data_IF_555361936012
#
_entry.id   IF_555361936012
#
_cell.length_a   1.000
_cell.length_b   1.000
_cell.length_c   1.000
_cell.angle_alpha   90.00
_cell.angle_beta   90.00
_cell.angle_gamma   90.00
#
_symmetry.space_group_name_H-M   'P 1'
#
loop_
_entity.id
_entity.type
_entity.pdbx_description
1 polymer ?
#
# COMPACT_ATOMS: atom_id res chain seq x y z
N UNK A 1 -0.97 -26.20 -23.80
CA UNK A 1 -0.51 -26.84 -25.50
C UNK A 1 0.96 -27.12 -24.81
N UNK A 2 1.39 -28.39 -25.54
CA UNK A 2 2.89 -28.32 -25.08
C UNK A 2 3.94 -27.34 -25.75
N UNK A 3 4.99 -26.58 -24.71
CA UNK A 3 5.25 -25.96 -25.63
C UNK A 3 6.72 -26.64 -26.17
N UNK A 4 7.03 -26.61 -27.54
CA UNK A 4 8.38 -27.16 -27.63
C UNK A 4 9.71 -26.32 -28.16
N UNK A 5 10.40 -26.55 -27.85
CA UNK A 5 11.48 -25.78 -27.90
C UNK A 5 12.23 -26.06 -29.17
N UNK A 6 12.47 -25.45 -30.13
CA UNK A 6 13.24 -26.11 -31.55
C UNK A 6 14.82 -24.95 -31.68
N UNK A 7 15.71 -25.52 -31.42
CA UNK A 7 16.96 -24.78 -31.42
C UNK A 7 17.43 -24.61 -32.67
N UNK A 8 17.95 -23.44 -33.51
CA UNK A 8 18.70 -23.74 -34.44
C UNK A 8 17.45 -23.20 -35.78
N UNK A 9 16.56 -22.81 -35.31
CA UNK A 9 15.12 -21.88 -36.05
C UNK A 9 16.03 -20.94 -37.03
N UNK A 10 16.81 -19.96 -36.69
CA UNK A 10 17.09 -18.15 -37.54
C UNK A 10 18.92 -18.58 -36.62
N UNK A 11 19.15 -17.28 -37.63
CA UNK A 11 20.80 -17.26 -37.00
C UNK A 11 20.43 -16.29 -35.40
N UNK A 12 21.20 -16.47 -34.60
CA UNK A 12 21.36 -15.74 -33.65
C UNK A 12 21.59 -13.66 -33.57
N UNK A 13 20.66 -13.16 -33.35
CA UNK A 13 20.96 -11.46 -33.55
C UNK A 13 22.31 -11.51 -32.51
N UNK A 14 22.13 -12.10 -30.81
CA UNK A 14 23.08 -11.73 -30.21
C UNK A 14 23.78 -13.09 -29.98
N UNK A 15 25.39 -13.28 -30.04
CA UNK A 15 25.76 -14.49 -29.61
C UNK A 15 25.69 -14.61 -28.31
N UNK A 16 26.47 -16.41 -27.77
CA UNK A 16 25.83 -17.13 -26.51
C UNK A 16 26.61 -16.11 -25.42
N UNK A 17 28.21 -16.04 -25.57
CA UNK A 17 28.52 -15.64 -24.47
C UNK A 17 27.87 -13.92 -24.18
N UNK A 18 27.96 -13.55 -25.03
CA UNK A 18 27.62 -11.84 -24.90
C UNK A 18 26.08 -11.94 -23.92
N UNK A 19 24.85 -12.96 -24.83
CA UNK A 19 24.17 -13.01 -23.99
C UNK A 19 24.20 -13.17 -22.37
N UNK A 20 25.12 -14.30 -21.89
CA UNK A 20 25.21 -15.18 -20.47
C UNK A 20 26.14 -14.09 -19.75
N UNK A 21 26.75 -13.09 -20.47
CA UNK A 21 27.50 -11.68 -19.98
C UNK A 21 26.45 -10.55 -19.39
N UNK A 22 25.63 -10.30 -20.16
CA UNK A 22 24.31 -9.75 -19.91
C UNK A 22 23.71 -10.02 -18.39
N UNK A 23 22.76 -11.44 -18.76
CA UNK A 23 22.33 -11.99 -17.54
C UNK A 23 22.95 -12.23 -16.69
N UNK A 24 24.59 -12.40 -16.14
CA UNK A 24 25.00 -11.77 -15.43
C UNK A 24 25.26 -10.41 -14.32
N UNK A 25 25.45 -9.64 -15.27
CA UNK A 25 25.27 -8.09 -15.27
C UNK A 25 23.79 -7.87 -14.54
N UNK A 26 22.90 -8.44 -15.15
CA UNK A 26 21.37 -8.22 -14.84
C UNK A 26 21.48 -8.71 -12.90
N UNK A 27 21.70 -10.35 -12.90
CA UNK A 27 21.92 -10.94 -11.56
C UNK A 27 22.62 -9.89 -10.82
N UNK A 28 23.68 -9.45 -11.13
CA UNK A 28 24.67 -8.61 -9.98
C UNK A 28 23.92 -7.40 -10.14
N UNK A 29 22.97 -6.83 -10.69
CA UNK A 29 22.35 -5.44 -10.50
C UNK A 29 21.14 -5.71 -9.55
N UNK A 30 20.46 -7.05 -9.63
CA UNK A 30 19.60 -7.58 -8.95
C UNK A 30 19.91 -7.10 -7.54
N UNK A 31 21.01 -7.57 -7.55
CA UNK A 31 21.61 -7.44 -5.80
C UNK A 31 22.31 -5.83 -5.55
N UNK A 32 22.63 -5.15 -6.10
CA UNK A 32 22.88 -3.76 -6.23
C UNK A 32 21.32 -3.11 -6.43
N UNK A 33 20.46 -3.44 -6.57
CA UNK A 33 19.36 -2.88 -5.91
C UNK A 33 18.25 -3.40 -4.64
N UNK A 34 19.08 -4.39 -4.09
CA UNK A 34 18.92 -4.60 -2.86
C UNK A 34 19.26 -3.61 -1.79
N UNK A 35 18.66 -3.02 -1.23
CA UNK A 35 19.17 -1.41 -0.79
C UNK A 35 20.13 -1.29 0.34
N UNK A 36 21.40 -1.31 0.62
CA UNK A 36 21.89 -1.30 1.76
C UNK A 36 22.29 0.70 1.90
N UNK A 37 21.32 1.37 0.99
CA UNK A 37 20.76 3.00 1.56
C UNK A 37 19.51 2.23 2.18
N UNK A 38 19.95 2.61 3.73
CA UNK A 38 18.47 3.37 4.42
C UNK A 38 17.46 3.93 3.44
N UNK A 39 16.82 3.74 3.27
CA UNK A 39 16.08 4.57 2.45
C UNK A 39 15.16 5.66 3.46
N UNK A 40 16.05 6.98 2.98
CA UNK A 40 15.88 8.15 3.86
C UNK A 40 14.57 8.39 4.06
N UNK A 41 13.73 7.74 3.55
CA UNK A 41 11.90 8.05 3.62
C UNK A 41 11.37 6.92 4.27
N UNK A 42 11.93 5.91 4.79
CA UNK A 42 11.57 4.65 5.48
C UNK A 42 10.54 5.15 6.40
N UNK A 43 9.04 5.14 6.69
CA UNK A 43 8.56 5.20 7.66
C UNK A 43 7.88 3.93 8.32
N UNK A 44 7.28 4.03 10.06
CA UNK A 44 7.64 2.73 10.44
C UNK A 44 6.80 1.44 10.06
N UNK A 45 5.90 1.92 9.42
CA UNK A 45 4.93 0.97 8.94
C UNK A 45 5.03 0.46 7.08
N UNK A 46 6.06 1.27 6.62
CA UNK A 46 6.57 1.21 5.31
C UNK A 46 7.26 -0.68 5.21
N UNK A 47 6.24 -1.21 4.27
CA UNK A 47 6.13 -2.53 3.60
C UNK A 47 5.43 -3.78 4.74
N UNK A 48 5.02 -2.89 6.17
CA UNK A 48 4.27 -3.59 7.29
C UNK A 48 3.02 -4.04 6.71
N UNK A 49 2.48 -3.22 5.59
CA UNK A 49 1.16 -3.71 5.45
C UNK A 49 0.45 -4.17 3.82
N UNK A 50 -0.24 -5.20 4.68
CA UNK A 50 -0.33 -6.12 2.91
C UNK A 50 -1.87 -5.83 2.55
N UNK A 51 -2.07 -6.16 1.64
CA UNK A 51 -3.42 -6.04 1.00
C UNK A 51 -3.87 -7.44 0.74
N UNK A 52 -4.91 -7.71 1.28
CA UNK A 52 -5.29 -9.58 1.30
C UNK A 52 -6.58 -9.55 0.10
N UNK A 53 -6.66 -8.83 -0.87
CA UNK A 53 -7.76 -8.60 -2.34
C UNK A 53 -5.89 -9.17 -2.97
N UNK A 54 -5.06 -8.41 -3.41
CA UNK A 54 -3.75 -8.77 -4.28
C UNK A 54 -2.25 -8.72 -3.90
N UNK A 55 -1.85 -9.12 -2.52
CA UNK A 55 -0.83 -9.66 -1.80
C UNK A 55 0.38 -8.31 -1.82
N UNK A 56 -0.36 -7.34 -2.63
CA UNK A 56 1.00 -6.22 -2.90
C UNK A 56 0.69 -5.53 -1.11
N UNK A 57 1.22 -4.66 -0.95
CA UNK A 57 1.72 -3.81 -0.16
C UNK A 57 1.08 -2.59 -0.05
N UNK A 58 1.09 -1.46 0.53
CA UNK A 58 0.24 -0.33 0.96
C UNK A 58 1.53 0.72 0.81
N UNK A 59 1.27 1.74 0.36
CA UNK A 59 2.22 2.90 0.00
C UNK A 59 1.83 3.74 0.73
N UNK A 60 2.30 4.66 1.56
CA UNK A 60 2.20 6.21 2.22
C UNK A 60 2.20 7.16 0.89
N UNK A 61 0.90 7.67 0.66
CA UNK A 61 0.39 8.89 -0.15
C UNK A 61 0.09 10.25 0.47
N UNK A 62 1.10 11.09 0.32
CA UNK A 62 0.99 12.26 1.17
C UNK A 62 -0.10 13.07 -0.20
N UNK A 63 -0.58 13.96 0.33
CA UNK A 63 -2.22 14.60 -0.55
C UNK A 63 -2.21 15.86 0.30
N UNK A 64 -2.42 16.93 -0.16
CA UNK A 64 -2.64 18.53 0.22
C UNK A 64 -2.88 18.28 1.65
N UNK A 65 -3.99 17.91 1.93
CA UNK A 65 -4.70 17.87 3.32
C UNK A 65 -4.88 16.74 4.41
N UNK A 66 -4.14 15.51 4.34
CA UNK A 66 -4.16 14.46 4.71
C UNK A 66 -3.54 13.14 3.75
N UNK A 67 -2.29 12.50 4.55
CA UNK A 67 -1.57 11.52 4.32
C UNK A 67 -2.31 10.56 4.71
N UNK A 68 -2.24 8.94 3.58
CA UNK A 68 -3.47 8.17 3.25
C UNK A 68 -2.42 6.91 3.18
N UNK A 69 -2.72 6.06 3.57
CA UNK A 69 -1.83 4.12 2.89
C UNK A 69 -2.77 3.86 1.76
N UNK A 70 -2.33 3.19 0.61
CA UNK A 70 -3.01 3.08 -0.26
C UNK A 70 -2.40 1.72 -0.81
N UNK A 71 -2.87 0.80 -1.63
CA UNK A 71 -2.63 -0.39 -2.16
C UNK A 71 -1.92 -0.29 -3.42
N UNK A 72 -0.61 -0.77 -3.62
CA UNK A 72 0.34 -0.44 -4.94
C UNK A 72 -0.56 -0.57 -5.94
N UNK A 73 -1.41 -1.97 -6.15
CA UNK A 73 -2.25 -2.29 -7.41
C UNK A 73 -3.43 -1.49 -7.69
N UNK A 74 -3.71 -1.20 -6.43
CA UNK A 74 -5.02 0.04 -7.00
C UNK A 74 -4.87 1.40 -7.03
N UNK A 75 -3.67 1.42 -6.33
CA UNK A 75 -3.50 3.24 -7.01
C UNK A 75 -2.46 3.16 -8.45
N UNK A 76 -1.50 2.22 -8.93
CA UNK A 76 -1.10 1.77 -10.28
C UNK A 76 -2.38 1.39 -11.17
N UNK A 77 -3.31 0.67 -11.21
CA UNK A 77 -4.26 -0.35 -11.92
C UNK A 77 -5.54 0.31 -11.72
N UNK A 78 -5.91 0.91 -10.71
CA UNK A 78 -7.04 1.29 -10.41
C UNK A 78 -8.20 0.02 -9.66
N UNK A 79 -9.22 0.49 -9.65
CA UNK A 79 -10.20 -0.61 -8.86
C UNK A 79 -10.80 -1.96 -9.34
N UNK A 80 -10.62 -1.68 -10.74
CA UNK A 80 -10.79 -3.31 -11.37
C UNK A 80 -9.60 -4.04 -11.19
N UNK A 81 -8.53 -4.18 -10.79
CA UNK A 81 -7.49 -5.13 -10.48
C UNK A 81 -7.24 -5.06 -8.62
N UNK A 82 -8.04 -4.15 -8.14
CA UNK A 82 -8.02 -4.70 -6.47
C UNK A 82 -9.24 -3.74 -6.41
N UNK A 83 -10.60 -4.23 -6.17
CA UNK A 83 -11.80 -4.11 -5.79
C UNK A 83 -12.03 -3.49 -4.61
N UNK A 84 -11.59 -4.00 -3.54
CA UNK A 84 -11.77 -4.57 -2.09
C UNK A 84 -10.98 -3.75 -1.23
N UNK A 85 -9.94 -2.87 -1.95
CA UNK A 85 -8.64 -2.17 -1.32
C UNK A 85 -9.57 -0.84 -1.18
N UNK A 86 -8.96 -0.44 0.54
CA UNK A 86 -9.59 0.77 0.61
C UNK A 86 -8.24 1.68 1.35
N UNK A 87 -8.45 2.86 1.06
CA UNK A 87 -7.33 4.26 1.51
C UNK A 87 -7.09 4.22 2.81
N UNK A 88 -6.34 4.02 4.21
CA UNK A 88 -6.11 4.04 5.51
C UNK A 88 -5.56 5.51 5.25
N UNK A 89 -6.44 6.34 6.19
CA UNK A 89 -5.94 7.56 6.91
C UNK A 89 -4.45 7.09 7.75
N UNK A 90 -3.62 7.88 7.40
CA UNK A 90 -2.13 7.51 8.46
C UNK A 90 -2.52 7.66 10.01
N UNK A 91 -3.55 8.98 10.71
CA UNK A 91 -3.82 8.87 11.37
C UNK A 91 -4.81 8.21 12.48
N UNK A 92 -5.77 7.28 11.36
CA UNK A 92 -6.74 6.05 11.82
C UNK A 92 -5.61 5.00 11.98
N UNK A 93 -4.55 4.53 11.12
CA UNK A 93 -3.97 3.45 11.30
C UNK A 93 -3.25 3.58 12.55
N UNK A 94 -2.67 4.64 12.61
CA UNK A 94 -1.43 4.71 13.79
C UNK A 94 -2.38 4.67 15.51
N UNK A 95 -3.72 5.15 15.53
CA UNK A 95 -4.34 4.97 16.48
C UNK A 95 -4.94 3.71 16.83
N UNK A 96 -5.04 2.71 15.39
CA UNK A 96 -5.59 1.08 15.85
C UNK A 96 -4.21 0.74 16.22
N UNK A 97 -2.81 0.58 15.35
CA UNK A 97 -1.76 0.19 15.64
C UNK A 97 -1.97 -0.22 17.60
N UNK A 98 -1.97 1.81 18.05
CA UNK A 98 -2.25 2.03 19.39
C UNK A 98 -2.92 1.47 20.75
N UNK A 99 -4.40 1.26 19.76
CA UNK A 99 -4.99 0.57 20.17
C UNK A 99 -5.35 -1.07 20.27
N UNK A 100 -4.61 -1.35 19.56
CA UNK A 100 -4.08 -3.09 19.69
C UNK A 100 -2.76 -3.22 20.51
N UNK A 101 -1.80 -2.77 20.50
CA UNK A 101 -0.69 -2.84 21.53
C UNK A 101 -1.08 -2.66 22.87
N UNK A 102 -2.07 -1.46 23.15
CA UNK A 102 -2.75 -0.87 24.60
C UNK A 102 -1.25 -0.15 24.96
N UNK A 103 -0.67 0.67 23.74
CA UNK A 103 0.07 2.32 23.91
C UNK A 103 -0.92 3.25 24.03
N UNK A 104 -0.66 4.51 24.58
CA UNK A 104 -0.98 5.64 24.86
C UNK A 104 -0.62 6.40 23.80
N UNK A 105 0.57 6.32 23.21
CA UNK A 105 1.20 7.00 22.21
C UNK A 105 1.92 5.75 21.28
N UNK A 106 2.06 6.09 19.73
CA UNK A 106 3.04 5.31 18.72
C UNK A 106 4.45 5.16 19.18
N UNK A 107 4.76 3.72 19.30
CA UNK A 107 6.10 3.71 19.66
C UNK A 107 6.82 2.53 18.44
N UNK A 108 7.79 3.41 18.01
CA UNK A 108 7.72 1.79 16.77
C UNK A 108 8.72 0.68 17.50
N UNK A 109 9.69 0.85 18.10
CA UNK A 109 10.29 -0.18 18.98
C UNK A 109 9.56 -1.85 19.46
N UNK A 110 8.04 -1.08 20.41
CA UNK A 110 7.43 -1.46 20.70
C UNK A 110 6.67 -2.33 19.52
N UNK A 111 6.21 -1.10 18.35
CA UNK A 111 5.75 -1.68 17.36
C UNK A 111 6.58 -3.06 16.51
N UNK A 112 8.13 -2.44 16.22
CA UNK A 112 8.86 -3.05 15.45
C UNK A 112 8.73 -4.83 15.94
N UNK A 113 8.90 -4.80 17.78
CA UNK A 113 9.42 -6.06 18.58
C UNK A 113 7.73 -6.93 18.28
N UNK A 114 6.79 -6.55 18.03
CA UNK A 114 5.63 -7.03 18.17
C UNK A 114 4.59 -7.76 17.12
N UNK A 115 5.05 -6.64 16.56
CA UNK A 115 3.87 -6.85 15.34
C UNK A 115 5.10 -7.37 13.97
N UNK A 116 4.53 -8.73 13.64
CA UNK A 116 5.34 -9.31 11.84
C UNK A 116 5.05 -8.23 10.87
N UNK A 117 3.37 -8.48 10.64
CA UNK A 117 2.20 -7.27 9.21
C UNK A 117 1.25 -7.11 10.07
N UNK A 118 0.42 -5.97 8.84
CA UNK A 118 -0.55 -5.82 9.22
C UNK A 118 -1.20 -5.72 7.94
N UNK A 119 -2.43 -7.09 7.73
CA UNK A 119 -3.68 -7.61 6.33
C UNK A 119 -4.57 -6.76 6.72
N UNK A 120 -5.15 -6.26 5.20
CA UNK A 120 -5.91 -5.39 4.92
C UNK A 120 -6.78 -6.68 4.21
N UNK A 121 -7.59 -7.19 4.82
CA UNK A 121 -8.45 -8.19 4.43
C UNK A 121 -9.63 -8.05 3.81
N UNK A 122 -10.50 -6.84 4.12
CA UNK A 122 -12.05 -6.39 3.75
C UNK A 122 -11.84 -5.01 3.52
N UNK A 123 -12.49 -4.49 2.94
CA UNK A 123 -12.82 -2.74 3.82
C UNK A 123 -12.98 -2.43 4.86
N UNK A 124 -12.15 -1.33 5.75
CA UNK A 124 -12.38 -1.31 6.92
C UNK A 124 -12.05 -2.39 8.34
N UNK A 125 -11.48 -3.47 7.30
CA UNK A 125 -10.68 -4.28 8.13
C UNK A 125 -9.09 -4.46 8.35
N UNK A 126 -8.49 -4.91 9.33
CA UNK A 126 -7.31 -4.64 9.63
C UNK A 126 -7.10 -5.59 10.49
N UNK A 127 -6.17 -6.83 9.89
CA UNK A 127 -5.82 -7.88 10.90
C UNK A 127 -4.43 -7.84 10.76
N UNK A 128 -3.78 -7.75 12.56
CA UNK A 128 -2.56 -7.57 13.24
C UNK A 128 -2.11 -8.90 13.03
N UNK A 129 -1.07 -9.35 12.53
CA UNK A 129 -0.17 -10.52 12.69
C UNK A 129 0.98 -10.41 13.59
N UNK A 130 1.34 -10.64 14.95
CA UNK A 130 1.90 -10.78 16.16
C UNK A 130 2.89 -11.64 15.57
N UNK A 131 4.06 -11.21 16.41
CA UNK A 131 5.58 -12.49 15.83
C UNK A 131 5.75 -13.64 16.67
N UNK A 132 4.64 -13.51 17.79
CA UNK A 132 4.16 -14.86 18.67
C UNK A 132 3.36 -16.39 17.73
N UNK A 133 2.76 -15.29 17.10
CA UNK A 133 2.11 -16.17 15.41
C UNK A 133 0.37 -16.18 16.36
N UNK A 134 -0.02 -15.02 16.96
CA UNK A 134 -1.30 -14.67 17.40
C UNK A 134 -1.85 -13.51 16.13
N UNK A 135 -3.35 -13.36 15.65
CA UNK A 135 -3.63 -12.32 15.29
C UNK A 135 -4.65 -11.55 15.95
N UNK A 136 -4.83 -10.17 15.97
CA UNK A 136 -5.56 -9.81 16.34
C UNK A 136 -6.96 -8.59 15.08
N UNK A 137 -7.50 -9.07 15.25
CA UNK A 137 -8.56 -8.63 14.11
C UNK A 137 -9.34 -7.33 14.20
N UNK A 138 -9.09 -5.69 14.17
CA UNK A 138 -9.84 -4.38 14.37
C UNK A 138 -10.46 -3.83 13.14
N UNK A 139 -11.67 -3.43 13.29
CA UNK A 139 -12.48 -2.72 12.08
C UNK A 139 -12.43 -1.04 12.23
N UNK A 140 -12.05 -0.22 11.86
CA UNK A 140 -11.86 1.31 11.33
C UNK A 140 -12.66 1.64 10.92
N UNK A 141 -13.17 2.89 11.39
CA UNK A 141 -13.86 3.77 10.33
C UNK A 141 -13.49 5.39 9.65
N UNK A 142 -13.41 5.30 8.68
CA UNK A 142 -12.94 6.80 7.80
C UNK A 142 -14.41 7.35 7.71
N UNK A 143 -14.78 8.18 8.27
CA UNK A 143 -15.30 9.69 7.69
C UNK A 143 -15.25 9.88 6.51
N UNK A 144 -15.67 9.15 5.56
CA UNK A 144 -16.05 9.47 3.88
C UNK A 144 -16.64 10.78 3.91
N UNK A 145 -16.13 11.87 2.89
CA UNK A 145 -16.45 13.57 3.07
C UNK A 145 -17.55 13.17 2.95
N UNK A 146 -18.67 12.53 2.06
CA UNK A 146 -19.88 12.12 2.66
C UNK A 146 -20.53 12.28 3.59
N UNK A 147 -19.95 11.52 4.79
CA UNK A 147 -20.46 11.11 5.80
C UNK A 147 -20.23 12.76 6.84
N UNK A 148 -19.03 13.02 6.24
CA UNK A 148 -18.32 14.36 7.55
C UNK A 148 -19.15 15.82 7.14
N UNK A 149 -19.82 15.65 5.78
CA UNK A 149 -20.91 16.90 5.22
C UNK A 149 -22.41 16.64 6.15
N UNK A 150 -22.30 17.55 7.07
CA UNK A 150 -23.57 18.16 7.70
C UNK A 150 -24.33 18.35 6.83
N UNK A 151 -25.75 18.11 7.39
CA UNK A 151 -26.76 19.14 6.29
C UNK A 151 -26.31 20.66 6.06
N UNK A 152 -26.15 21.15 7.12
CA UNK A 152 -25.67 22.83 7.04
C UNK A 152 -24.78 23.19 5.81
N UNK A 153 -23.64 21.95 6.04
CA UNK A 153 -22.52 22.45 4.82
C UNK A 153 -22.92 22.08 3.59
N UNK A 154 -23.94 21.16 3.13
CA UNK A 154 -24.44 20.61 2.25
C UNK A 154 -25.19 21.94 1.75
N UNK A 155 -26.20 22.69 2.85
CA UNK A 155 -26.77 23.73 2.13
C UNK A 155 -25.80 25.09 1.72
N UNK A 156 -24.82 25.42 2.19
CA UNK A 156 -24.04 26.36 2.68
C UNK A 156 -23.49 26.01 0.82
N UNK A 157 -22.82 24.95 0.99
CA UNK A 157 -22.34 24.60 -0.66
C UNK A 157 -23.36 24.85 -1.54
N UNK A 158 -24.40 24.58 -1.68
CA UNK A 158 -25.74 24.69 -2.66
C UNK A 158 -26.08 25.94 -2.78
N UNK A 159 -25.98 26.87 -1.59
CA UNK A 159 -26.13 28.05 -1.65
C UNK A 159 -24.97 29.13 -2.33
N UNK A 160 -23.51 28.69 -2.19
CA UNK A 160 -22.45 29.15 -2.69
C UNK A 160 -22.09 28.60 -4.61
N UNK A 161 -22.74 27.68 -4.70
CA UNK A 161 -23.01 27.19 -6.26
C UNK A 161 -24.21 28.01 -6.96
N UNK A 162 -24.99 28.51 -6.51
CA UNK A 162 -26.07 28.88 -6.84
C UNK A 162 -25.78 30.40 -7.15
N UNK A 163 -24.86 31.06 -6.14
CA UNK A 163 -24.28 32.50 -6.61
C UNK A 163 -23.29 32.67 -7.61
N UNK A 164 -22.38 31.55 -7.77
CA UNK A 164 -21.62 31.39 -9.01
C UNK A 164 -22.24 30.82 -10.39
N UNK A 165 -23.65 30.63 -10.35
CA UNK A 165 -23.91 29.92 -11.71
C UNK A 165 -24.85 31.37 -12.09
N UNK A 166 -25.14 32.44 -11.55
CA UNK A 166 -25.60 33.84 -12.12
C UNK A 166 -24.92 34.44 -12.39
N UNK A 167 -24.00 34.75 -12.65
CA UNK A 167 -22.67 35.08 -13.68
C UNK A 167 -22.69 34.83 -15.28
#
# INVERSE_FOLDING_TARGET
>A
MPQYYAEETHEAIIDKETFLLVQEQLRSQQNYFAPDKPNTNTYPLTGMIHCGCCGKYYRRKVQKYRTLWICWTYNARGKKFCPESKQIPEDILYNKVCEVLQLDEFDNEVFQSEIENILVSKPNVLTFLFKDGHEQTVRWLDHSRTEAWTPEMRKKAAEHGRKRGKK
#
